data_IF_261295997639
#
_entry.id   IF_261295997639
#
_cell.length_a   1.000
_cell.length_b   1.000
_cell.length_c   1.000
_cell.angle_alpha   90.00
_cell.angle_beta   90.00
_cell.angle_gamma   90.00
#
_symmetry.space_group_name_H-M   'P 1'
#
loop_
_entity.id
_entity.type
_entity.pdbx_description
1 polymer ?
#
# COMPACT_ATOMS: atom_id res chain seq x y z
N UNK A 1 -25.50 -34.02 -3.96
CA UNK A 1 -26.05 -33.28 -3.77
C UNK A 1 -25.49 -32.05 -4.64
N UNK A 2 -25.85 -31.23 -5.35
CA UNK A 2 -25.30 -30.35 -6.54
C UNK A 2 -25.14 -28.95 -5.28
N UNK A 3 -25.70 -29.05 -3.97
CA UNK A 3 -25.41 -28.03 -3.24
C UNK A 3 -26.50 -26.68 -3.45
N UNK A 4 -27.13 -26.84 -4.24
CA UNK A 4 -28.68 -26.06 -4.72
C UNK A 4 -29.76 -26.13 -3.94
N UNK A 5 -29.72 -26.23 -2.19
CA UNK A 5 -30.69 -26.41 -1.51
C UNK A 5 -30.76 -25.95 -0.19
N UNK A 6 -31.58 -26.04 0.57
CA UNK A 6 -32.04 -25.47 1.98
C UNK A 6 -31.29 -26.91 2.79
N UNK A 7 -31.47 -26.76 4.06
CA UNK A 7 -30.73 -27.37 4.87
C UNK A 7 -31.36 -28.89 4.90
N UNK A 8 -30.55 -29.94 4.66
CA UNK A 8 -31.31 -31.13 4.66
C UNK A 8 -31.26 -32.13 5.31
N UNK A 9 -32.08 -33.02 6.15
CA UNK A 9 -31.64 -33.74 7.23
C UNK A 9 -31.09 -35.28 6.17
N UNK A 10 -30.32 -36.12 6.65
CA UNK A 10 -29.90 -37.29 5.87
C UNK A 10 -29.38 -38.31 7.09
N UNK A 11 -29.79 -39.78 7.11
CA UNK A 11 -29.54 -40.37 8.33
C UNK A 11 -29.10 -41.84 7.76
N UNK A 12 -28.52 -42.19 8.53
CA UNK A 12 -27.48 -43.58 8.83
C UNK A 12 -27.55 -44.31 10.02
N UNK A 13 -27.31 -45.79 9.42
CA UNK A 13 -26.83 -46.75 10.73
C UNK A 13 -25.50 -47.30 10.68
N UNK A 14 -24.99 -47.33 11.91
CA UNK A 14 -23.82 -48.15 12.30
C UNK A 14 -24.03 -48.94 13.69
N UNK A 15 -23.46 -49.68 13.49
CA UNK A 15 -23.01 -50.21 14.77
C UNK A 15 -21.58 -49.90 15.38
N UNK A 16 -21.89 -49.64 16.36
CA UNK A 16 -20.23 -49.33 17.34
C UNK A 16 -20.49 -49.98 19.04
N UNK A 17 -19.38 -50.35 18.88
CA UNK A 17 -18.70 -51.18 20.11
C UNK A 17 -18.72 -49.71 21.58
N UNK A 18 -19.04 -50.28 23.05
CA UNK A 18 -18.67 -49.27 23.65
C UNK A 18 -17.35 -48.33 23.74
N UNK A 19 -17.19 -46.84 23.52
CA UNK A 19 -15.99 -46.47 23.70
C UNK A 19 -16.04 -45.31 23.00
N UNK A 20 -15.29 -44.69 22.44
CA UNK A 20 -15.13 -42.96 22.08
C UNK A 20 -14.54 -43.84 20.52
N UNK A 21 -15.51 -43.49 19.59
CA UNK A 21 -15.12 -43.50 17.83
C UNK A 21 -15.19 -41.73 17.07
N UNK A 22 -14.15 -42.57 16.64
CA UNK A 22 -13.98 -41.08 15.60
C UNK A 22 -15.04 -41.10 14.00
N UNK A 23 -15.41 -39.88 14.28
CA UNK A 23 -16.59 -39.96 13.46
C UNK A 23 -16.16 -38.29 12.55
N UNK A 24 -16.17 -38.80 11.66
CA UNK A 24 -16.12 -38.09 10.00
C UNK A 24 -16.73 -37.27 8.93
N UNK A 25 -17.36 -36.09 9.32
CA UNK A 25 -19.11 -35.06 8.51
C UNK A 25 -18.10 -35.09 7.53
N UNK A 26 -18.45 -35.29 6.15
CA UNK A 26 -18.34 -34.23 5.31
C UNK A 26 -19.71 -33.96 4.90
N UNK A 27 -19.52 -32.28 4.39
CA UNK A 27 -20.29 -31.09 3.59
C UNK A 27 -19.82 -30.77 2.77
N UNK A 28 -20.84 -30.14 1.52
CA UNK A 28 -20.26 -30.13 0.47
C UNK A 28 -21.58 -28.55 0.30
N UNK A 29 -21.16 -27.57 0.27
CA UNK A 29 -21.74 -26.18 -0.15
C UNK A 29 -21.46 -25.40 -1.38
N UNK A 30 -22.24 -25.25 -2.25
CA UNK A 30 -21.99 -24.75 -3.58
C UNK A 30 -22.34 -22.83 -3.70
N UNK A 31 -22.95 -22.40 -2.82
CA UNK A 31 -23.42 -20.99 -2.49
C UNK A 31 -24.38 -20.67 -1.53
N UNK A 32 -24.02 -19.42 -0.70
CA UNK A 32 -25.23 -19.45 0.61
C UNK A 32 -24.65 -19.29 1.76
N UNK A 33 -25.61 -19.23 2.58
CA UNK A 33 -25.37 -19.93 4.05
C UNK A 33 -25.08 -21.17 4.66
N UNK A 34 -24.42 -21.64 5.24
CA UNK A 34 -24.08 -22.98 5.61
C UNK A 34 -24.30 -23.39 6.41
N UNK A 35 -24.81 -24.80 7.05
CA UNK A 35 -25.19 -25.16 8.23
C UNK A 35 -25.20 -26.78 8.11
N UNK A 36 -24.88 -27.25 9.17
CA UNK A 36 -24.36 -28.48 9.31
C UNK A 36 -24.15 -28.76 10.85
N UNK A 37 -25.00 -30.01 11.18
CA UNK A 37 -25.35 -30.15 12.14
C UNK A 37 -25.56 -32.05 12.13
N UNK A 38 -24.70 -32.75 13.23
CA UNK A 38 -24.43 -34.08 13.49
C UNK A 38 -25.55 -34.23 14.67
N UNK A 39 -26.53 -35.77 14.70
CA UNK A 39 -27.27 -35.87 15.73
C UNK A 39 -27.41 -37.46 15.81
N UNK A 40 -26.90 -37.81 16.58
CA UNK A 40 -27.03 -39.53 17.14
C UNK A 40 -28.04 -39.83 18.10
N UNK A 41 -28.84 -41.09 17.68
CA UNK A 41 -29.27 -42.05 18.80
C UNK A 41 -28.97 -42.97 18.71
N UNK A 42 -29.21 -43.71 19.62
CA UNK A 42 -28.81 -45.28 20.46
C UNK A 42 -29.46 -45.34 21.96
N UNK A 43 -28.84 -46.93 22.11
CA UNK A 43 -29.16 -46.86 23.76
C UNK A 43 -28.52 -46.47 24.53
N UNK A 44 -27.20 -45.56 24.61
CA UNK A 44 -26.79 -44.37 25.46
C UNK A 44 -27.46 -42.94 25.12
N UNK A 45 -28.46 -42.90 24.18
CA UNK A 45 -28.99 -41.28 24.29
C UNK A 45 -30.65 -42.26 24.17
N UNK A 46 -31.15 -42.81 25.08
CA UNK A 46 -32.55 -43.87 25.19
C UNK A 46 -33.20 -43.40 24.14
N UNK A 47 -32.96 -43.58 22.64
CA UNK A 47 -33.32 -43.21 21.64
C UNK A 47 -33.52 -41.89 21.32
N UNK A 48 -32.80 -40.94 22.12
CA UNK A 48 -33.35 -39.67 21.60
C UNK A 48 -32.29 -39.00 21.08
N UNK A 49 -32.38 -38.16 20.05
CA UNK A 49 -31.53 -37.68 19.27
C UNK A 49 -31.13 -36.41 19.99
N UNK A 50 -29.51 -36.84 20.01
CA UNK A 50 -28.77 -35.36 20.79
C UNK A 50 -27.48 -34.72 19.75
N UNK A 51 -27.08 -33.91 20.30
CA UNK A 51 -26.36 -33.66 19.24
C UNK A 51 -24.83 -34.63 19.64
N UNK A 52 -24.09 -34.59 18.61
CA UNK A 52 -22.60 -35.27 18.84
C UNK A 52 -22.35 -34.91 19.59
N UNK A 53 -21.35 -35.35 20.69
CA UNK A 53 -20.46 -34.96 21.87
C UNK A 53 -19.12 -35.20 21.85
N UNK A 54 -18.49 -34.22 21.54
CA UNK A 54 -16.85 -34.68 21.91
C UNK A 54 -16.59 -35.38 23.30
N UNK A 55 -16.30 -36.41 23.16
CA UNK A 55 -15.51 -36.83 24.76
C UNK A 55 -15.01 -36.19 25.62
N UNK A 56 -14.68 -35.45 26.70
CA UNK A 56 -14.49 -34.33 27.58
C UNK A 56 -13.12 -35.34 27.39
N UNK A 57 -12.17 -35.41 26.81
CA UNK A 57 -10.67 -35.17 27.14
C UNK A 57 -10.85 -34.48 28.28
N UNK A 58 -10.22 -34.50 29.57
CA UNK A 58 -10.52 -33.19 30.84
C UNK A 58 -9.95 -31.78 29.82
N UNK A 59 -10.97 -30.91 29.96
CA UNK A 59 -10.67 -29.73 29.16
C UNK A 59 -9.46 -29.50 28.75
N UNK A 60 -8.73 -29.61 27.89
CA UNK A 60 -7.36 -29.24 27.53
C UNK A 60 -7.60 -28.33 26.99
N UNK A 61 -7.14 -27.07 27.91
CA UNK A 61 -7.27 -25.41 27.56
C UNK A 61 -6.24 -25.63 26.65
N UNK A 62 -7.20 -25.34 25.17
CA UNK A 62 -6.87 -25.48 24.08
C UNK A 62 -5.39 -24.73 24.14
N UNK A 63 -4.33 -24.75 24.31
CA UNK A 63 -3.24 -23.79 23.95
C UNK A 63 -3.61 -22.78 22.94
N UNK A 64 -4.14 -21.76 23.18
CA UNK A 64 -4.37 -20.81 21.99
C UNK A 64 -4.68 -21.41 20.94
N UNK A 65 -5.61 -21.94 20.68
CA UNK A 65 -5.58 -22.95 19.56
C UNK A 65 -4.64 -21.88 18.17
N UNK A 66 -3.74 -22.21 17.15
CA UNK A 66 -3.27 -22.09 16.53
C UNK A 66 -3.97 -22.04 15.40
N UNK A 67 -3.96 -21.07 14.39
CA UNK A 67 -4.26 -21.24 13.12
C UNK A 67 -3.13 -20.30 12.06
N UNK A 68 -2.58 -21.58 11.61
CA UNK A 68 -1.70 -21.24 10.22
C UNK A 68 -3.04 -20.49 9.07
N UNK A 69 -2.27 -19.70 8.67
CA UNK A 69 -2.90 -19.00 7.44
C UNK A 69 -2.16 -18.33 6.50
N UNK A 70 -2.76 -18.71 5.16
CA UNK A 70 -1.86 -18.10 3.86
C UNK A 70 -2.80 -17.62 3.10
N UNK A 71 -2.47 -16.44 2.77
CA UNK A 71 -2.72 -15.63 2.36
C UNK A 71 -2.57 -15.51 0.64
N UNK A 72 -3.76 -15.04 -0.28
CA UNK A 72 -3.52 -14.63 -1.69
C UNK A 72 -4.23 -13.58 -1.55
N UNK A 73 -3.51 -12.87 -3.24
CA UNK A 73 -4.36 -11.63 -3.42
C UNK A 73 -4.96 -11.75 -4.98
N UNK A 74 -5.86 -11.76 -5.61
CA UNK A 74 -6.63 -11.75 -7.13
C UNK A 74 -6.28 -10.64 -7.37
N UNK A 75 -5.94 -10.90 -8.64
CA UNK A 75 -5.60 -9.49 -9.72
C UNK A 75 -7.31 -9.10 -10.15
N UNK A 76 -8.04 -9.48 -9.87
CA UNK A 76 -9.52 -9.40 -10.27
C UNK A 76 -10.24 -9.99 -9.11
N UNK A 77 -11.65 -9.09 -9.67
CA UNK A 77 -13.23 -9.54 -8.09
C UNK A 77 -13.36 -11.13 -8.28
N UNK A 78 -13.57 -11.84 -7.22
CA UNK A 78 -13.80 -12.93 -7.24
C UNK A 78 -15.53 -13.21 -6.66
N UNK A 79 -15.92 -13.83 -7.92
CA UNK A 79 -17.77 -14.26 -7.41
C UNK A 79 -17.53 -15.67 -6.49
N UNK A 80 -16.56 -16.17 -6.80
CA UNK A 80 -16.58 -17.15 -6.07
C UNK A 80 -15.43 -17.66 -5.18
N UNK A 81 -15.44 -18.82 -4.06
CA UNK A 81 -14.54 -19.11 -3.51
C UNK A 81 -13.39 -20.05 -3.97
N UNK A 82 -12.37 -19.76 -4.40
CA UNK A 82 -11.43 -20.44 -5.22
C UNK A 82 -10.89 -22.17 -4.33
N UNK A 83 -11.19 -23.16 -5.21
CA UNK A 83 -10.13 -24.03 -4.96
C UNK A 83 -8.68 -23.90 -4.11
N UNK A 84 -7.85 -25.02 -3.63
CA UNK A 84 -6.75 -24.87 -3.63
C UNK A 84 -5.51 -25.07 -4.27
N UNK A 85 -6.44 -26.16 -5.37
CA UNK A 85 -5.55 -26.23 -6.33
C UNK A 85 -5.38 -24.46 -7.40
N UNK A 86 -6.78 -24.13 -7.64
CA UNK A 86 -6.69 -22.71 -8.26
C UNK A 86 -5.56 -21.83 -7.64
N UNK A 87 -6.09 -21.26 -6.24
CA UNK A 87 -4.86 -20.82 -5.58
C UNK A 87 -3.37 -20.84 -4.96
N UNK A 88 -2.99 -21.67 -5.74
CA UNK A 88 -1.90 -22.64 -5.91
C UNK A 88 -1.32 -22.49 -7.31
N UNK A 89 -2.34 -21.91 -8.51
CA UNK A 89 -2.08 -21.54 -9.71
C UNK A 89 -1.46 -19.80 -9.68
N UNK A 90 -1.48 -19.31 -11.55
CA UNK A 90 -1.09 -18.26 -11.52
C UNK A 90 -2.29 -17.42 -11.50
N UNK A 91 -2.97 -17.53 -11.02
CA UNK A 91 -3.93 -16.43 -10.96
C UNK A 91 -4.20 -15.73 -9.70
N UNK A 92 -3.28 -16.10 -8.83
CA UNK A 92 -3.57 -15.72 -7.39
C UNK A 92 -2.01 -15.28 -7.15
N UNK A 93 -1.75 -14.07 -6.38
CA UNK A 93 -0.28 -13.97 -5.69
C UNK A 93 -0.12 -13.97 -4.18
N UNK A 94 0.64 -15.17 -3.88
CA UNK A 94 0.63 -15.22 -2.17
C UNK A 94 1.21 -13.69 -1.70
N UNK A 95 0.54 -13.18 -1.19
CA UNK A 95 0.52 -12.07 -0.32
C UNK A 95 1.13 -12.80 1.17
N UNK A 96 1.15 -13.82 1.60
CA UNK A 96 2.22 -14.10 2.66
C UNK A 96 1.29 -15.32 3.69
N UNK A 97 1.88 -15.52 4.38
CA UNK A 97 1.58 -16.37 6.04
C UNK A 97 1.73 -16.46 7.47
N UNK A 98 1.07 -16.61 8.25
CA UNK A 98 0.90 -16.21 9.28
C UNK A 98 0.19 -17.09 10.27
N UNK A 99 0.29 -17.25 11.89
CA UNK A 99 -0.26 -17.97 12.83
C UNK A 99 -1.04 -17.03 13.53
N UNK A 100 -2.30 -17.17 13.90
CA UNK A 100 -3.10 -16.75 15.01
C UNK A 100 -3.91 -17.86 16.20
N UNK A 101 -3.65 -17.04 17.22
CA UNK A 101 -4.50 -17.93 18.04
C UNK A 101 -6.07 -17.50 17.84
N UNK A 102 -6.52 -16.61 17.60
CA UNK A 102 -8.11 -16.59 16.88
C UNK A 102 -7.89 -15.55 15.89
N UNK A 103 -9.35 -16.18 14.58
CA UNK A 103 -9.15 -15.79 13.83
C UNK A 103 -10.57 -14.66 13.65
N UNK A 104 -10.45 -13.53 14.32
CA UNK A 104 -11.41 -12.68 14.87
C UNK A 104 -10.29 -11.47 15.14
N UNK A 105 -10.48 -10.63 13.69
CA UNK A 105 -10.23 -9.09 13.55
C UNK A 105 -11.10 -7.75 13.10
N UNK A 106 -11.48 -7.15 14.09
CA UNK A 106 -12.05 -5.91 14.12
C UNK A 106 -11.62 -4.98 13.30
N UNK A 107 -10.68 -4.94 13.13
CA UNK A 107 -9.92 -3.97 12.09
C UNK A 107 -9.05 -4.52 11.51
N UNK A 108 -8.95 -3.83 9.67
CA UNK A 108 -7.74 -4.48 8.44
C UNK A 108 -6.07 -4.50 9.29
N UNK A 109 -6.39 -3.58 10.33
CA UNK A 109 -4.88 -3.27 10.45
C UNK A 109 -4.53 -3.91 11.59
N UNK A 110 -5.50 -4.81 12.55
CA UNK A 110 -5.27 -6.39 13.24
C UNK A 110 -4.80 -7.18 12.58
N UNK A 111 -5.69 -7.78 11.34
CA UNK A 111 -5.31 -8.80 10.51
C UNK A 111 -3.66 -8.95 9.91
N UNK A 112 -3.49 -7.44 9.01
CA UNK A 112 -2.55 -6.93 8.52
C UNK A 112 -0.75 -6.87 9.80
N UNK A 113 -1.23 -7.17 11.01
CA UNK A 113 -0.14 -7.23 11.73
C UNK A 113 0.19 -9.26 12.07
N UNK A 114 -0.46 -9.64 11.64
CA UNK A 114 -0.55 -11.11 12.52
C UNK A 114 0.37 -11.84 10.85
N UNK A 115 -0.52 -11.67 9.70
CA UNK A 115 0.31 -12.29 8.48
C UNK A 115 1.04 -11.41 7.73
N UNK A 116 2.72 -11.78 7.83
CA UNK A 116 3.58 -11.58 7.44
C UNK A 116 2.99 -11.71 5.71
N UNK A 117 3.78 -10.26 5.07
CA UNK A 117 3.25 -9.50 3.87
C UNK A 117 2.31 -8.86 4.08
N UNK A 118 1.62 -8.95 4.59
CA UNK A 118 -0.02 -8.30 4.83
C UNK A 118 0.33 -6.35 5.46
N UNK A 119 1.33 -6.84 6.61
CA UNK A 119 1.90 -5.04 7.19
C UNK A 119 1.86 -3.95 5.48
N UNK A 120 1.46 -3.03 5.60
CA UNK A 120 1.84 -1.85 5.07
C UNK A 120 3.64 -1.91 5.09
N UNK A 121 3.85 -2.34 3.63
CA UNK A 121 5.72 -1.72 3.37
C UNK A 121 5.21 -0.54 3.69
N UNK A 122 6.44 -0.06 4.24
CA UNK A 122 6.73 1.04 4.44
C UNK A 122 6.86 1.98 3.14
N UNK A 123 6.34 3.17 2.40
CA UNK A 123 5.64 3.93 1.81
C UNK A 123 7.36 4.63 1.57
N UNK A 124 7.72 4.80 0.51
CA UNK A 124 8.94 5.54 -0.08
C UNK A 124 9.25 6.43 0.89
N UNK A 125 10.10 6.75 1.17
CA UNK A 125 10.21 8.10 2.18
C UNK A 125 10.17 7.90 3.76
N UNK A 126 10.01 6.63 4.00
CA UNK A 126 9.86 6.10 5.57
C UNK A 126 10.77 5.28 5.49
N UNK A 127 10.99 4.41 7.00
CA UNK A 127 11.65 3.17 7.21
C UNK A 127 10.69 2.82 8.50
N UNK A 128 10.68 1.47 8.34
CA UNK A 128 9.69 0.56 9.48
C UNK A 128 10.92 0.01 10.54
N UNK A 129 10.99 0.48 11.61
CA UNK A 129 12.35 -0.25 12.46
C UNK A 129 11.53 -1.56 13.11
N UNK A 130 11.94 -2.55 12.90
CA UNK A 130 11.65 -3.83 13.19
C UNK A 130 10.72 -3.74 14.72
N UNK A 131 9.68 -4.34 14.91
CA UNK A 131 8.44 -3.77 15.48
C UNK A 131 8.65 -3.55 16.70
N UNK A 132 8.58 -2.61 17.72
CA UNK A 132 8.64 -1.89 19.03
C UNK A 132 7.70 -2.57 19.92
N UNK A 133 8.30 -2.60 21.15
CA UNK A 133 7.14 -4.08 22.04
C UNK A 133 6.52 -2.25 22.15
N UNK A 134 4.81 -2.30 22.34
CA UNK A 134 4.08 -1.39 22.66
C UNK A 134 3.98 -1.02 24.35
N UNK A 135 4.30 0.19 24.23
CA UNK A 135 4.08 1.04 25.50
C UNK A 135 2.44 1.25 26.27
N UNK A 136 1.60 0.78 25.26
CA UNK A 136 0.05 0.86 25.22
C UNK A 136 -0.64 -0.27 26.58
N UNK A 137 -1.06 0.73 27.33
CA UNK A 137 -0.91 0.37 28.64
C UNK A 137 -2.32 -1.28 28.92
N UNK A 138 -2.55 -1.33 27.49
CA UNK A 138 -4.21 -1.85 27.21
C UNK A 138 -3.55 -3.50 27.41
N UNK A 139 -3.86 -4.23 28.66
CA UNK A 139 -3.21 -5.79 29.13
C UNK A 139 -3.17 -6.64 27.33
N UNK A 140 -4.03 -6.35 26.64
CA UNK A 140 -4.14 -7.16 25.54
C UNK A 140 -3.24 -6.69 24.36
N UNK A 141 -2.09 -6.07 24.53
CA UNK A 141 -1.62 -5.58 23.59
C UNK A 141 0.06 -5.30 23.70
N UNK A 142 0.21 -5.86 25.09
CA UNK A 142 1.82 -5.87 26.13
C UNK A 142 2.49 -6.47 25.25
N UNK A 143 3.55 -6.11 24.64
CA UNK A 143 4.82 -7.11 24.09
C UNK A 143 4.50 -7.54 22.40
N UNK A 144 3.67 -6.70 22.01
CA UNK A 144 3.22 -7.08 20.63
C UNK A 144 4.27 -6.31 19.46
N UNK A 145 5.06 -6.27 18.71
CA UNK A 145 5.65 -6.08 18.00
C UNK A 145 4.88 -4.88 16.67
N UNK A 146 5.33 -3.56 17.36
CA UNK A 146 4.29 -2.53 16.13
C UNK A 146 5.61 -1.61 15.12
N UNK A 147 5.34 -1.85 13.70
CA UNK A 147 6.29 -1.20 13.06
C UNK A 147 5.74 0.24 12.53
N UNK A 148 5.90 1.09 13.20
CA UNK A 148 5.88 2.26 13.56
C UNK A 148 6.06 2.88 11.98
N UNK A 149 5.78 3.70 10.63
CA UNK A 149 6.00 3.93 9.46
C UNK A 149 6.29 5.36 10.50
N UNK A 150 8.38 5.93 10.37
CA UNK A 150 8.85 6.64 10.70
C UNK A 150 9.33 7.17 9.36
N UNK A 151 9.61 8.73 9.74
CA UNK A 151 9.97 9.36 8.40
C UNK A 151 11.23 9.73 8.22
N UNK A 152 12.33 9.01 6.93
CA UNK A 152 13.72 9.26 7.08
C UNK A 152 13.79 10.59 7.61
N UNK A 153 14.92 10.84 8.27
CA UNK A 153 15.27 12.27 8.92
C UNK A 153 16.28 12.79 8.14
N UNK A 154 16.89 14.25 8.31
CA UNK A 154 17.71 15.04 8.00
C UNK A 154 17.82 15.23 6.35
N UNK A 155 16.65 14.91 5.97
CA UNK A 155 16.12 15.18 4.53
C UNK A 155 16.46 14.23 3.51
N UNK A 156 16.74 13.21 4.44
CA UNK A 156 17.10 11.89 3.31
C UNK A 156 15.63 10.78 3.03
N UNK A 157 15.71 10.39 2.18
CA UNK A 157 14.93 9.50 1.96
C UNK A 157 15.21 8.47 1.10
N UNK A 158 13.85 7.15 1.42
CA UNK A 158 14.42 6.02 0.42
C UNK A 158 13.55 5.90 -0.46
N UNK A 159 14.44 5.55 -1.59
CA UNK A 159 13.16 4.89 -2.62
C UNK A 159 12.80 3.42 -2.18
N UNK A 160 13.50 2.64 -1.83
CA UNK A 160 12.92 1.21 -1.68
C UNK A 160 11.92 1.40 -0.63
N UNK A 161 10.34 0.28 -1.42
CA UNK A 161 8.99 -0.01 -0.69
C UNK A 161 9.47 -1.04 0.26
N UNK A 162 9.48 -0.65 1.44
CA UNK A 162 9.28 -1.65 2.31
C UNK A 162 10.77 -1.74 3.08
N UNK A 163 11.74 -0.75 3.39
CA UNK A 163 12.40 -0.09 4.47
C UNK A 163 12.45 -0.13 5.78
N UNK A 164 13.56 -1.13 6.31
CA UNK A 164 13.18 -2.17 7.25
C UNK A 164 14.46 -1.07 8.68
N UNK A 165 14.93 -0.14 8.48
CA UNK A 165 15.99 0.39 9.27
C UNK A 165 16.57 2.04 8.15
N UNK A 166 16.69 2.78 9.62
CA UNK A 166 17.57 4.32 9.20
C UNK A 166 18.68 4.11 8.55
N UNK A 167 19.37 3.20 8.04
CA UNK A 167 20.41 2.89 7.23
C UNK A 167 19.96 2.73 6.03
N UNK A 168 18.59 2.41 5.40
CA UNK A 168 18.19 2.38 4.11
C UNK A 168 17.35 3.68 3.70
N UNK A 169 17.53 4.85 4.53
CA UNK A 169 17.66 6.25 4.21
C UNK A 169 18.56 6.71 3.56
N UNK A 170 18.84 6.37 2.56
CA UNK A 170 19.94 6.19 1.58
C UNK A 170 20.57 8.02 0.76
N UNK A 171 19.07 8.44 0.08
CA UNK A 171 18.99 9.13 -0.76
C UNK A 171 18.45 10.51 -0.21
N UNK A 172 18.72 11.77 -1.03
CA UNK A 172 18.44 12.91 -0.73
C UNK A 172 16.94 12.83 -1.34
N UNK A 173 15.57 13.73 -0.71
CA UNK A 173 14.96 13.58 -0.67
C UNK A 173 14.31 14.48 -1.83
N UNK A 174 13.51 14.92 -2.58
CA UNK A 174 12.89 15.82 -4.14
C UNK A 174 13.33 17.29 -3.36
N UNK A 175 13.94 17.76 -3.97
CA UNK A 175 13.93 19.29 -3.74
C UNK A 175 15.75 19.46 -3.33
N UNK A 176 16.30 18.69 -2.68
CA UNK A 176 17.82 18.45 -2.26
C UNK A 176 18.42 17.49 -3.09
N UNK A 177 20.00 17.41 -3.04
CA UNK A 177 21.01 16.97 -3.97
C UNK A 177 22.33 16.53 -3.05
N UNK A 178 22.93 15.50 -3.32
CA UNK A 178 24.04 15.19 -2.38
C UNK A 178 24.56 13.38 -2.29
N UNK A 179 25.41 13.43 -1.79
CA UNK A 179 25.73 11.58 -1.64
C UNK A 179 24.87 10.61 -0.51
N UNK A 180 23.34 11.66 0.49
CA UNK A 180 22.98 10.69 1.30
C UNK A 180 23.16 10.84 2.49
N UNK A 181 22.32 10.18 3.60
CA UNK A 181 22.98 10.20 4.84
C UNK A 181 23.19 11.56 5.48
N UNK A 182 22.29 11.96 5.78
CA UNK A 182 22.17 13.77 6.37
C UNK A 182 22.88 14.89 5.63
N UNK A 183 23.65 14.28 4.50
CA UNK A 183 24.86 15.27 3.80
C UNK A 183 24.03 15.89 2.91
N UNK A 184 22.65 16.27 2.60
CA UNK A 184 22.34 16.60 1.97
C UNK A 184 21.65 18.09 1.92
N UNK A 185 22.39 18.81 0.13
CA UNK A 185 22.15 20.13 0.30
C UNK A 185 21.05 20.52 -0.58
N UNK A 186 20.39 21.75 -0.18
CA UNK A 186 19.13 22.69 -0.72
C UNK A 186 19.52 22.59 -2.36
N UNK A 187 18.54 22.23 -3.17
CA UNK A 187 18.45 22.33 -4.93
C UNK A 187 19.03 24.45 -4.70
N UNK A 188 19.21 24.39 -5.11
CA UNK A 188 19.56 25.91 -5.89
C UNK A 188 18.47 26.21 -6.88
N UNK A 189 18.78 27.63 -6.84
CA UNK A 189 18.18 28.92 -7.97
C UNK A 189 18.70 28.61 -9.25
N UNK A 190 17.57 28.03 -10.50
CA UNK A 190 18.06 27.40 -11.87
C UNK A 190 18.31 26.25 -11.83
N UNK A 191 17.75 25.37 -10.75
CA UNK A 191 18.14 23.97 -10.96
C UNK A 191 17.03 23.37 -10.96
N UNK A 192 16.41 22.25 -10.63
CA UNK A 192 15.70 21.31 -10.39
C UNK A 192 16.52 20.16 -10.03
N UNK A 193 15.86 19.14 -8.62
CA UNK A 193 16.44 18.24 -7.96
C UNK A 193 15.76 17.15 -7.59
N UNK A 194 15.23 16.25 -8.59
CA UNK A 194 14.07 14.60 -8.37
C UNK A 194 14.61 14.61 -6.82
N UNK A 195 15.59 14.65 -6.54
CA UNK A 195 16.34 13.92 -5.54
C UNK A 195 17.73 12.67 -5.68
N UNK A 196 17.96 12.30 -4.83
CA UNK A 196 19.31 11.42 -4.75
C UNK A 196 20.46 12.23 -4.80
N UNK A 197 21.91 12.06 -5.68
CA UNK A 197 23.05 12.87 -6.07
C UNK A 197 23.19 13.98 -6.49
N UNK A 198 22.18 14.43 -7.40
CA UNK A 198 23.20 15.66 -8.75
C UNK A 198 21.71 16.64 -8.45
N UNK A 199 21.89 17.50 -8.58
CA UNK A 199 21.21 18.91 -9.11
C UNK A 199 20.95 19.11 -10.76
N UNK A 200 20.25 18.76 -11.66
CA UNK A 200 20.13 19.23 -13.00
C UNK A 200 19.77 20.95 -13.23
N UNK A 201 20.29 21.14 -14.05
CA UNK A 201 20.08 22.59 -14.60
C UNK A 201 18.87 22.97 -15.17
N UNK A 202 17.63 24.24 -15.17
CA UNK A 202 17.00 24.65 -16.02
C UNK A 202 17.19 24.39 -17.26
N UNK A 203 16.34 23.88 -18.53
CA UNK A 203 16.28 24.03 -19.42
C UNK A 203 16.65 25.76 -20.28
N UNK A 204 17.12 25.68 -20.99
CA UNK A 204 17.33 27.07 -21.89
C UNK A 204 16.41 28.43 -21.70
N UNK A 205 16.55 29.01 -21.33
CA UNK A 205 15.40 30.91 -21.21
C UNK A 205 14.85 30.40 -19.96
N UNK A 206 15.05 28.89 -19.09
CA UNK A 206 14.24 28.67 -18.22
C UNK A 206 14.66 28.70 -16.68
N UNK A 207 14.04 29.25 -15.38
CA UNK A 207 14.74 29.11 -14.42
C UNK A 207 13.67 28.80 -13.34
N UNK A 208 14.46 28.53 -12.22
CA UNK A 208 13.48 27.93 -11.06
C UNK A 208 13.56 28.58 -9.73
N UNK A 209 12.59 28.57 -8.70
CA UNK A 209 13.28 28.36 -7.39
C UNK A 209 14.27 28.07 -6.64
N UNK A 210 14.83 28.17 -5.45
CA UNK A 210 15.56 27.08 -4.53
C UNK A 210 14.31 26.08 -4.65
N UNK A 211 15.15 24.85 -3.93
CA UNK A 211 14.41 23.59 -3.27
C UNK A 211 13.06 23.32 -5.10
N UNK A 212 13.29 23.30 -6.06
CA UNK A 212 12.81 22.89 -7.00
C UNK A 212 12.95 21.01 -6.87
N UNK A 213 11.76 21.16 -7.10
CA UNK A 213 11.63 19.28 -7.02
C UNK A 213 11.76 18.36 -7.96
N UNK A 214 11.66 18.96 -9.28
CA UNK A 214 11.19 18.65 -10.50
C UNK A 214 11.18 19.53 -11.64
N UNK A 215 11.62 19.10 -12.80
CA UNK A 215 11.63 19.78 -13.85
C UNK A 215 10.38 20.90 -14.28
N UNK A 216 8.69 20.27 -13.56
CA UNK A 216 8.07 21.22 -13.77
C UNK A 216 7.96 22.28 -12.87
N UNK A 217 8.52 22.13 -12.05
CA UNK A 217 9.38 23.61 -11.29
C UNK A 217 10.23 24.72 -11.95
N UNK A 218 10.65 24.43 -13.22
CA UNK A 218 11.18 25.39 -13.84
C UNK A 218 10.60 26.39 -14.38
N UNK A 219 10.63 27.23 -14.90
CA UNK A 219 9.91 28.35 -15.54
C UNK A 219 10.40 29.59 -16.18
N UNK A 220 9.68 30.23 -17.34
CA UNK A 220 10.38 30.91 -18.07
C UNK A 220 10.78 32.06 -18.10
N UNK A 221 12.35 32.47 -17.82
CA UNK A 221 12.96 33.80 -17.53
C UNK A 221 11.61 34.63 -17.80
N UNK A 222 12.42 36.24 -17.71
CA UNK A 222 12.22 37.01 -18.70
C UNK A 222 12.76 37.39 -19.63
N UNK A 223 11.99 37.68 -20.61
CA UNK A 223 11.95 38.13 -22.21
C UNK A 223 12.08 36.61 -22.69
N UNK A 224 11.23 35.25 -22.30
CA UNK A 224 10.78 34.03 -22.72
C UNK A 224 9.02 33.92 -22.45
N UNK A 225 8.53 33.44 -22.83
CA UNK A 225 7.32 33.07 -22.86
C UNK A 225 7.29 31.58 -23.42
N UNK A 226 6.46 30.39 -22.69
CA UNK A 226 5.85 29.28 -23.09
C UNK A 226 5.97 29.00 -24.86
N UNK A 227 6.74 27.96 -25.29
CA UNK A 227 6.48 27.44 -26.71
C UNK A 227 5.19 26.97 -26.98
N UNK A 228 4.31 26.24 -26.59
CA UNK A 228 2.37 26.32 -26.39
C UNK A 228 1.85 26.60 -25.23
N UNK A 229 0.99 27.32 -25.55
CA UNK A 229 -0.27 27.69 -24.19
C UNK A 229 -0.72 26.16 -23.89
N UNK A 230 -0.54 26.16 -22.34
CA UNK A 230 -1.39 25.46 -21.71
C UNK A 230 0.14 24.22 -21.76
N UNK A 231 1.39 24.07 -22.67
CA UNK A 231 2.44 23.26 -22.52
C UNK A 231 3.44 23.47 -21.35
N UNK A 232 4.72 22.41 -21.04
CA UNK A 232 4.91 22.39 -20.08
C UNK A 232 6.08 23.65 -19.58
N UNK A 233 6.31 23.98 -18.19
CA UNK A 233 6.48 25.13 -18.05
C UNK A 233 7.73 25.69 -18.46
N UNK A 234 8.48 24.69 -18.38
CA UNK A 234 10.46 24.57 -18.64
C UNK A 234 10.76 24.82 -19.89
N UNK A 235 9.53 24.47 -20.70
CA UNK A 235 10.25 24.64 -22.57
C UNK A 235 9.68 26.53 -23.13
N UNK A 236 10.57 27.27 -23.30
CA UNK A 236 10.69 28.60 -23.06
C UNK A 236 11.56 29.01 -24.60
N UNK A 237 10.52 29.54 -25.59
CA UNK A 237 11.16 30.33 -26.46
C UNK A 237 11.56 31.96 -26.40
N UNK A 238 11.79 32.85 -27.33
CA UNK A 238 11.85 34.15 -26.79
C UNK A 238 10.76 34.55 -27.30
N UNK A 239 10.45 35.62 -26.77
CA UNK A 239 9.20 36.22 -26.96
C UNK A 239 8.89 36.68 -28.41
N UNK A 240 8.08 37.10 -29.15
CA UNK A 240 8.21 37.06 -30.48
C UNK A 240 8.16 38.75 -30.95
N UNK A 241 8.80 38.96 -32.23
CA UNK A 241 9.04 40.62 -32.20
C UNK A 241 7.64 40.89 -32.37
N UNK A 242 7.22 42.25 -31.67
CA UNK A 242 6.56 43.23 -31.71
C UNK A 242 5.71 42.98 -30.28
N UNK A 243 6.30 42.18 -29.62
CA UNK A 243 5.62 41.91 -27.90
C UNK A 243 6.90 41.29 -27.35
N UNK A 244 6.45 42.23 -25.51
CA UNK A 244 7.89 41.99 -24.97
C UNK A 244 7.54 41.33 -23.42
N UNK A 245 8.53 40.49 -22.36
CA UNK A 245 7.71 39.49 -21.65
C UNK A 245 8.64 40.31 -20.52
N UNK A 246 8.03 41.03 -19.68
CA UNK A 246 8.66 42.13 -18.40
C UNK A 246 8.87 41.34 -17.47
N UNK A 247 8.43 40.06 -17.35
CA UNK A 247 8.76 39.25 -15.70
C UNK A 247 8.71 37.87 -16.04
N UNK A 248 9.19 37.15 -15.05
CA UNK A 248 9.26 35.46 -15.70
C UNK A 248 8.07 35.00 -15.14
N UNK A 249 7.47 33.46 -16.07
CA UNK A 249 6.84 32.85 -15.74
C UNK A 249 6.08 32.10 -17.23
N UNK A 250 6.33 32.91 -18.14
CA UNK A 250 5.75 33.16 -19.69
C UNK A 250 4.55 33.19 -19.77
N UNK A 251 3.98 33.49 -18.99
CA UNK A 251 2.50 34.00 -19.02
C UNK A 251 1.97 35.71 -19.05
N UNK A 252 3.04 36.70 -18.90
CA UNK A 252 2.92 38.15 -19.35
C UNK A 252 3.37 38.24 -20.26
N UNK A 253 2.94 37.93 -21.14
CA UNK A 253 3.29 38.51 -22.52
C UNK A 253 2.31 39.43 -23.03
N UNK A 254 3.10 40.74 -23.56
CA UNK A 254 2.56 42.25 -23.34
C UNK A 254 2.82 42.42 -25.28
N UNK A 255 1.45 43.11 -26.10
CA UNK A 255 1.65 43.64 -27.10
C UNK A 255 2.60 44.94 -27.07
N UNK A 256 3.00 45.18 -28.14
CA UNK A 256 3.33 46.71 -28.20
C UNK A 256 2.27 47.32 -28.38
N UNK A 257 2.40 49.24 -27.67
CA UNK A 257 1.59 49.94 -28.18
C UNK A 257 1.69 50.54 -30.04
N UNK A 258 0.65 51.27 -30.36
CA UNK A 258 0.64 51.70 -31.75
C UNK A 258 2.32 52.48 -31.61
N UNK A 259 2.78 52.26 -32.83
CA UNK A 259 4.52 53.22 -33.11
C UNK A 259 5.12 52.62 -32.32
N UNK A 260 5.21 51.46 -31.55
CA UNK A 260 6.16 50.76 -30.92
C UNK A 260 6.38 49.82 -31.46
N UNK A 261 7.81 49.35 -31.03
CA UNK A 261 8.29 47.94 -31.90
C UNK A 261 9.31 47.35 -30.63
N UNK A 262 8.98 45.60 -30.91
CA UNK A 262 10.19 45.36 -29.67
C UNK A 262 10.93 44.01 -30.84
N UNK A 263 12.16 44.13 -30.71
CA UNK A 263 13.00 42.44 -30.66
C UNK A 263 12.35 41.83 -30.11
N UNK A 264 12.71 40.41 -30.95
CA UNK A 264 13.00 39.20 -30.39
C UNK A 264 13.48 38.54 -28.69
N UNK A 265 12.81 37.95 -28.12
CA UNK A 265 13.58 38.26 -26.83
C UNK A 265 13.39 39.73 -25.80
N UNK A 266 12.48 40.78 -26.36
CA UNK A 266 12.91 41.86 -25.20
C UNK A 266 11.87 41.69 -24.23
N UNK A 267 12.41 42.42 -23.10
CA UNK A 267 11.64 43.10 -21.79
C UNK A 267 10.99 44.18 -21.96
N UNK A 268 10.67 44.79 -23.04
CA UNK A 268 10.66 46.05 -22.90
C UNK A 268 10.32 46.71 -24.46
N UNK A 269 9.03 47.74 -24.54
CA UNK A 269 9.00 47.60 -26.13
C UNK A 269 9.64 48.98 -26.23
N UNK A 270 10.14 50.01 -27.70
CA UNK A 270 10.73 51.15 -27.90
C UNK A 270 9.53 51.68 -28.53
N UNK A 271 9.79 52.97 -28.47
CA UNK A 271 9.09 53.83 -29.28
C UNK A 271 10.28 53.96 -30.73
#
# INVERSE_FOLDING_TARGET
>A
NDGLHGARTRCGRVVLGKGLHTVKTTGFQRHGGVTMQVLYSGPDTYGRRKHLRVADKKRERYGRGRWDMTIYRSKRSLKMTPSDAELKGSRFVLVGKGSVHRVHFRRLNDFRRFIRGTCHLCAPGHFCPGGFRSRYRRRRYRGVPYARQLRCPHRSWSIKLGSKNRKECDQCRPGYYGPGLRKCKSCRRGFYCPGGAEQRPCPEGSTSHGRARDINKCFCKARYKKKAAGGPNHQCVKCPRGSYCPRAGGRYIRKCPVGATSPSGSMRWSA
#
